data_IF_482416426729
#
_entry.id   IF_482416426729
#
_cell.length_a   1.000
_cell.length_b   1.000
_cell.length_c   1.000
_cell.angle_alpha   90.00
_cell.angle_beta   90.00
_cell.angle_gamma   90.00
#
_symmetry.space_group_name_H-M   'P 1'
#
loop_
_entity.id
_entity.type
_entity.pdbx_description
1 polymer ?
#
# COMPACT_ATOMS: atom_id res chain seq x y z
N UNK A 1 2.37 -24.91 13.24
CA UNK A 1 1.59 -24.38 12.29
C UNK A 1 1.55 -24.92 10.83
N UNK A 2 0.33 -24.97 10.27
CA UNK A 2 0.73 -25.42 8.72
C UNK A 2 1.27 -24.88 7.74
N UNK A 3 1.43 -25.02 6.58
CA UNK A 3 1.95 -24.34 5.27
C UNK A 3 0.95 -22.98 4.93
N UNK A 4 0.02 -23.24 5.11
CA UNK A 4 -1.11 -22.30 5.08
C UNK A 4 -1.06 -21.03 5.68
N UNK A 5 -0.61 -21.40 7.13
CA UNK A 5 -0.83 -20.36 8.11
C UNK A 5 0.20 -18.91 8.27
N UNK A 6 1.20 -20.04 7.53
CA UNK A 6 2.52 -19.54 6.84
C UNK A 6 2.63 -18.49 5.97
N UNK A 7 1.97 -18.97 4.79
CA UNK A 7 1.51 -18.45 3.57
C UNK A 7 0.33 -16.82 3.78
N UNK A 8 -0.41 -17.84 4.53
CA UNK A 8 -1.43 -16.24 5.04
C UNK A 8 -0.71 -15.51 5.80
N UNK A 9 -0.08 -15.59 6.46
CA UNK A 9 0.35 -14.60 7.57
C UNK A 9 1.65 -13.57 6.57
N UNK A 10 2.35 -14.26 5.31
CA UNK A 10 3.73 -13.82 4.36
C UNK A 10 2.45 -12.52 3.51
N UNK A 11 1.49 -13.24 2.98
CA UNK A 11 0.42 -12.71 1.93
C UNK A 11 0.22 -11.26 2.84
N UNK A 12 -0.44 -11.34 4.32
CA UNK A 12 -0.60 -10.07 5.30
C UNK A 12 0.56 -9.00 5.56
N UNK A 13 1.29 -9.47 5.78
CA UNK A 13 2.76 -8.64 6.09
C UNK A 13 3.19 -7.95 4.46
N UNK A 14 2.75 -8.73 3.04
CA UNK A 14 3.23 -8.08 1.85
C UNK A 14 2.02 -6.99 1.76
N UNK A 15 1.09 -7.52 1.79
CA UNK A 15 -0.21 -6.61 1.33
C UNK A 15 -0.21 -5.19 2.22
N UNK A 16 -0.01 -5.43 3.69
CA UNK A 16 0.40 -4.81 4.27
C UNK A 16 1.28 -3.25 4.07
N UNK A 17 2.48 -4.06 3.77
CA UNK A 17 3.75 -3.66 2.60
C UNK A 17 3.38 -2.44 1.86
N UNK A 18 2.53 -3.08 0.89
CA UNK A 18 2.53 -2.62 -0.50
C UNK A 18 1.53 -1.33 0.09
N UNK A 19 0.57 -1.54 1.36
CA UNK A 19 -0.58 -0.45 1.40
C UNK A 19 -0.04 1.15 1.66
N UNK A 20 0.85 0.22 2.92
CA UNK A 20 1.78 1.62 3.79
C UNK A 20 2.69 2.39 2.04
N UNK A 21 3.50 1.16 1.25
CA UNK A 21 4.05 1.92 0.38
C UNK A 21 3.54 2.84 -0.37
N UNK A 22 2.13 2.62 -0.85
CA UNK A 22 1.14 3.18 -1.96
C UNK A 22 0.71 4.74 -0.93
N UNK A 23 0.46 4.56 0.07
CA UNK A 23 0.48 5.89 1.02
C UNK A 23 1.94 6.82 1.39
N UNK A 24 3.15 6.34 0.90
CA UNK A 24 4.07 6.96 0.70
C UNK A 24 4.53 7.37 -0.49
N UNK A 25 3.83 6.96 -1.47
CA UNK A 25 3.81 6.96 -3.07
C UNK A 25 3.28 8.08 -3.11
N UNK A 26 1.93 7.82 -2.57
CA UNK A 26 0.49 8.99 -2.89
C UNK A 26 1.35 10.82 -2.03
N UNK A 27 1.71 10.64 -1.05
CA UNK A 27 2.73 11.54 -0.26
C UNK A 27 3.82 12.11 -0.95
N UNK A 28 4.35 11.31 -1.62
CA UNK A 28 5.44 12.37 -2.43
C UNK A 28 5.14 12.87 -3.28
N UNK A 29 3.75 12.41 -4.53
CA UNK A 29 3.30 12.57 -5.36
C UNK A 29 2.89 14.19 -5.11
N UNK A 30 2.52 15.06 -4.02
CA UNK A 30 2.11 15.73 -3.70
C UNK A 30 3.14 16.59 -3.14
N UNK A 31 3.73 16.54 -2.08
CA UNK A 31 4.68 16.60 -1.03
C UNK A 31 6.06 17.27 -1.48
N UNK A 32 6.54 16.19 -2.44
CA UNK A 32 7.97 16.13 -3.41
C UNK A 32 8.04 15.52 -4.50
N UNK A 33 7.26 16.39 -5.79
CA UNK A 33 6.84 15.78 -6.64
C UNK A 33 8.43 14.84 -7.69
N UNK A 34 9.35 15.85 -7.53
CA UNK A 34 10.55 15.85 -7.98
C UNK A 34 11.59 14.79 -7.46
N UNK A 35 11.23 14.43 -6.19
CA UNK A 35 11.77 13.25 -5.23
C UNK A 35 11.51 11.89 -6.27
N UNK A 36 12.08 11.67 -6.38
CA UNK A 36 12.58 10.02 -7.20
C UNK A 36 12.54 9.92 -8.72
N UNK A 37 11.73 11.37 -9.07
CA UNK A 37 11.60 11.68 -10.48
C UNK A 37 10.03 11.24 -10.79
N UNK A 38 9.39 10.52 -9.62
CA UNK A 38 8.03 9.75 -9.39
C UNK A 38 6.99 10.44 -10.53
N UNK A 39 7.37 12.12 -10.48
CA UNK A 39 5.99 12.44 -11.96
C UNK A 39 6.27 12.08 -12.95
N UNK A 40 7.88 12.03 -13.04
CA UNK A 40 8.55 12.09 -14.37
C UNK A 40 8.33 10.51 -15.33
N UNK A 41 8.73 9.30 -14.01
CA UNK A 41 8.50 7.88 -14.19
C UNK A 41 6.86 7.75 -14.86
N UNK A 42 6.11 8.54 -14.02
CA UNK A 42 4.72 7.99 -14.16
C UNK A 42 4.13 9.31 -15.00
N UNK A 43 4.85 10.57 -15.66
CA UNK A 43 4.25 10.78 -16.89
C UNK A 43 2.79 11.58 -16.47
N UNK A 44 3.15 12.13 -15.25
CA UNK A 44 1.66 12.72 -14.66
C UNK A 44 1.13 13.74 -15.13
N UNK A 45 0.47 14.08 -15.64
CA UNK A 45 -0.13 15.86 -15.67
C UNK A 45 -0.75 16.10 -14.59
N UNK A 46 -0.66 17.75 -14.50
CA UNK A 46 -0.59 18.02 -13.38
C UNK A 46 -2.16 17.60 -12.37
N UNK A 47 -3.19 17.72 -13.39
CA UNK A 47 -4.68 17.70 -13.27
C UNK A 47 -5.14 16.30 -13.19
N UNK A 48 -4.26 15.32 -13.20
CA UNK A 48 -4.84 13.89 -12.40
C UNK A 48 -3.97 14.21 -11.00
N UNK A 49 -3.22 14.48 -10.58
CA UNK A 49 -2.72 14.14 -9.14
C UNK A 49 -3.74 14.15 -8.51
N UNK A 50 -4.37 14.52 -7.93
CA UNK A 50 -5.34 14.82 -6.84
C UNK A 50 -6.23 13.51 -7.16
N UNK A 51 -6.20 12.90 -8.25
CA UNK A 51 -7.13 11.26 -8.58
C UNK A 51 -5.93 10.59 -8.07
N UNK A 52 -4.58 10.41 -8.16
CA UNK A 52 -4.02 9.44 -8.48
C UNK A 52 -3.91 9.29 -6.65
N UNK A 53 -3.78 9.99 -6.16
CA UNK A 53 -3.80 10.57 -4.86
C UNK A 53 -4.91 9.83 -3.90
N UNK A 54 -6.22 10.22 -4.39
CA UNK A 54 -7.10 9.93 -3.96
C UNK A 54 -7.30 8.28 -4.27
N UNK A 55 -7.11 7.53 -4.77
CA UNK A 55 -6.63 6.71 -5.50
C UNK A 55 -5.95 5.67 -4.47
N UNK A 56 -4.82 6.44 -4.90
CA UNK A 56 -3.28 5.23 -4.07
C UNK A 56 -3.66 5.55 -2.27
N UNK A 57 -4.18 6.45 -2.03
CA UNK A 57 -4.68 6.73 -0.66
C UNK A 57 -5.59 5.62 -0.09
N UNK A 58 -6.59 5.42 -0.77
CA UNK A 58 -7.99 4.47 -0.74
C UNK A 58 -7.46 3.42 -0.39
N UNK A 59 -6.88 2.85 -1.35
CA UNK A 59 -6.11 1.70 -1.89
C UNK A 59 -5.19 1.01 -1.16
N UNK A 60 -4.33 1.86 -0.29
CA UNK A 60 -3.11 1.89 0.35
C UNK A 60 -4.03 1.51 1.37
N UNK A 61 -4.88 2.45 2.34
CA UNK A 61 -5.10 2.43 3.51
C UNK A 61 -6.34 1.13 3.44
N UNK A 62 -6.89 0.64 2.55
CA UNK A 62 -7.82 -0.50 2.37
C UNK A 62 -6.93 -1.67 3.05
N UNK A 63 -5.67 -1.79 1.54
CA UNK A 63 -4.85 -3.06 2.06
C UNK A 63 -4.01 -3.02 3.02
N UNK A 64 -3.23 -2.34 3.73
CA UNK A 64 -2.96 -2.01 5.11
C UNK A 64 -3.57 -2.71 6.40
N UNK A 65 -4.98 -1.92 6.16
CA UNK A 65 -6.12 -3.19 6.82
C UNK A 65 -6.21 -4.24 6.65
N UNK A 66 -6.84 -4.49 5.72
CA UNK A 66 -6.57 -6.06 5.07
C UNK A 66 -5.81 -6.67 5.44
N UNK A 67 -4.51 -6.58 4.93
CA UNK A 67 -3.44 -7.15 5.79
C UNK A 67 -2.70 -7.39 7.48
N UNK A 68 -3.03 -6.31 7.34
CA UNK A 68 -2.86 -6.20 9.36
C UNK A 68 -4.55 -7.42 9.92
N UNK A 69 -5.76 -7.37 9.43
CA UNK A 69 -6.72 -8.54 9.52
C UNK A 69 -6.19 -9.21 9.47
N UNK A 70 -5.76 -9.59 8.24
CA UNK A 70 -4.92 -11.65 7.88
C UNK A 70 -4.27 -12.03 8.97
N UNK A 71 -3.24 -10.42 8.90
CA UNK A 71 -2.13 -11.34 10.18
C UNK A 71 -2.69 -11.81 11.31
N UNK A 72 -3.44 -10.80 12.03
CA UNK A 72 -3.96 -10.96 13.23
C UNK A 72 -5.20 -12.03 13.36
N UNK A 73 -5.87 -12.59 12.21
CA UNK A 73 -6.79 -13.87 12.25
C UNK A 73 -6.14 -15.12 12.28
N UNK A 74 -4.88 -15.01 11.66
CA UNK A 74 -4.16 -16.15 11.23
C UNK A 74 -3.38 -16.36 12.16
N UNK A 75 -2.71 -15.33 13.20
CA UNK A 75 -1.81 -15.59 14.46
C UNK A 75 -3.30 -15.72 15.77
N UNK A 76 -4.23 -15.77 15.64
CA UNK A 76 -5.16 -15.90 16.57
C UNK A 76 -5.65 -17.46 16.47
N UNK A 77 -5.51 -18.19 15.26
CA UNK A 77 -6.23 -19.20 15.27
C UNK A 77 -4.76 -20.63 14.91
N UNK A 78 -3.63 -20.02 15.36
CA UNK A 78 -2.14 -20.93 15.50
C UNK A 78 -2.07 -20.61 17.12
#
# INVERSE_FOLDING_TARGET
MGAQSILATFIGIFQSLLGVSAIVVAYLLYYSPDFLGVRTIFNLREVHIAFFMMVLFVTGFFATISGLLIVHEWSSRS
#
